data_IF_910558871483
#
_entry.id   IF_910558871483
#
_cell.length_a   1.000
_cell.length_b   1.000
_cell.length_c   1.000
_cell.angle_alpha   90.00
_cell.angle_beta   90.00
_cell.angle_gamma   90.00
#
_symmetry.space_group_name_H-M   'P 1'
#
loop_
_entity.id
_entity.type
_entity.pdbx_description
1 polymer ?
#
# COMPACT_ATOMS: atom_id res chain seq x y z
N UNK A 1 -1.54 -13.60 -11.35
CA UNK A 1 -0.34 -13.59 -10.76
C UNK A 1 -0.55 -14.16 -9.28
N UNK A 2 0.10 -15.48 -8.95
CA UNK A 2 -0.49 -16.61 -7.84
C UNK A 2 0.45 -16.21 -6.98
N UNK A 3 1.16 -16.13 -5.93
CA UNK A 3 1.74 -16.70 -4.21
C UNK A 3 2.95 -15.03 -4.85
N UNK A 4 2.61 -13.90 -4.70
CA UNK A 4 3.10 -12.38 -4.12
C UNK A 4 2.80 -12.13 -3.00
N UNK A 5 3.91 -11.71 -2.65
CA UNK A 5 3.45 -11.03 -0.56
C UNK A 5 2.98 -9.75 -0.64
N UNK A 6 3.14 -9.36 -1.86
CA UNK A 6 2.16 -7.69 -2.01
C UNK A 6 1.73 -7.71 -3.12
N UNK A 7 0.09 -7.22 -2.88
CA UNK A 7 -0.45 -6.48 -4.54
C UNK A 7 0.37 -5.69 -4.67
N UNK A 8 -0.02 -3.97 -4.24
CA UNK A 8 0.29 -2.66 -4.64
C UNK A 8 1.13 -2.22 -3.32
N UNK A 9 1.74 -1.57 -3.64
CA UNK A 9 3.00 -0.85 -2.59
C UNK A 9 4.02 0.28 -3.38
N UNK A 10 3.16 0.92 -2.18
CA UNK A 10 4.09 2.79 -2.01
C UNK A 10 5.03 3.11 -0.80
N UNK A 11 5.74 3.53 -1.59
CA UNK A 11 7.05 3.67 -0.01
C UNK A 11 7.99 4.97 -0.53
N UNK A 12 7.86 5.54 0.63
CA UNK A 12 8.56 6.89 0.69
C UNK A 12 9.73 7.11 1.69
N UNK A 13 10.81 7.66 1.60
CA UNK A 13 11.90 7.56 2.57
C UNK A 13 12.19 8.65 3.65
N UNK A 14 11.75 8.75 5.01
CA UNK A 14 12.48 9.52 5.97
C UNK A 14 13.88 10.39 5.19
N UNK A 15 13.41 11.41 5.45
CA UNK A 15 14.70 12.88 5.26
C UNK A 15 15.38 13.01 3.82
N UNK A 16 14.43 11.94 2.96
CA UNK A 16 14.06 12.65 1.39
C UNK A 16 13.87 13.63 1.17
N UNK A 17 14.24 14.45 -0.25
CA UNK A 17 14.30 15.66 -0.78
C UNK A 17 13.06 16.32 -0.82
N UNK A 18 12.13 17.04 -0.17
CA UNK A 18 10.81 17.61 -0.67
C UNK A 18 10.00 17.08 -2.15
N UNK A 19 9.19 16.23 -2.07
CA UNK A 19 8.35 15.61 -3.87
C UNK A 19 7.01 15.43 -3.42
N UNK A 20 6.35 15.71 -4.70
CA UNK A 20 5.33 15.29 -4.71
C UNK A 20 5.25 13.82 -5.72
N UNK A 21 4.01 13.15 -5.17
CA UNK A 21 3.75 11.95 -6.11
C UNK A 21 1.76 12.03 -6.10
N UNK A 22 1.59 11.98 -7.31
CA UNK A 22 0.14 12.32 -7.53
C UNK A 22 -0.74 12.02 -9.19
N UNK A 23 -2.04 11.51 -8.83
CA UNK A 23 -2.32 11.04 -9.69
C UNK A 23 -2.12 9.56 -9.72
N UNK A 24 -1.63 8.71 -8.69
CA UNK A 24 -1.25 7.51 -8.76
C UNK A 24 -2.77 6.38 -9.18
N UNK A 25 -2.71 5.99 -10.17
CA UNK A 25 -3.98 5.00 -10.42
C UNK A 25 -3.98 3.55 -10.42
N UNK A 26 -4.52 2.50 -9.12
CA UNK A 26 -4.60 0.95 -9.10
C UNK A 26 -5.66 1.10 -9.75
N UNK A 27 -5.59 0.36 -11.23
CA UNK A 27 -7.39 -0.50 -11.63
C UNK A 27 -6.94 -2.08 -12.10
N UNK A 28 -7.99 -2.67 -12.19
CA UNK A 28 -8.18 -4.03 -12.77
C UNK A 28 -7.05 -5.32 -12.32
N UNK A 29 -6.72 -5.13 -11.08
CA UNK A 29 -5.80 -5.97 -10.38
C UNK A 29 -6.70 -6.72 -9.70
N UNK A 30 -5.65 -8.57 -10.15
CA UNK A 30 -6.27 -9.78 -9.56
C UNK A 30 -5.34 -10.63 -8.78
N UNK A 31 -5.38 -10.61 -7.79
CA UNK A 31 -3.76 -11.02 -7.22
C UNK A 31 -4.76 -12.06 -6.03
N UNK A 32 -3.97 -13.31 -6.24
CA UNK A 32 -4.19 -14.38 -5.19
C UNK A 32 -3.64 -14.72 -4.39
N UNK A 33 -3.69 -15.31 -2.99
CA UNK A 33 -2.79 -15.57 -2.07
C UNK A 33 -1.95 -14.47 -1.62
N UNK A 34 -1.97 -13.23 -1.26
CA UNK A 34 -1.78 -12.10 -1.14
C UNK A 34 -1.68 -11.84 0.43
N UNK A 35 -0.82 -11.50 1.24
CA UNK A 35 -0.48 -11.13 2.91
C UNK A 35 -1.02 -9.75 3.02
N UNK A 36 -0.99 -8.98 2.16
CA UNK A 36 -1.14 -7.45 1.63
C UNK A 36 -1.18 -7.06 1.16
N UNK A 37 -2.54 -6.85 0.23
CA UNK A 37 -2.99 -6.42 -0.96
C UNK A 37 -2.62 -4.38 -1.41
N UNK A 38 -2.74 -4.20 0.08
CA UNK A 38 -2.28 -2.67 -0.47
C UNK A 38 -1.50 -2.27 0.94
N UNK A 39 0.00 -1.97 0.53
CA UNK A 39 0.44 -0.84 1.29
C UNK A 39 0.91 0.29 0.95
N UNK A 40 0.81 1.38 1.98
CA UNK A 40 1.27 2.95 1.79
C UNK A 40 2.38 2.92 3.04
N UNK A 41 3.56 2.81 2.77
CA UNK A 41 4.66 3.17 3.89
C UNK A 41 5.35 4.44 3.55
N UNK A 42 5.25 5.45 4.68
CA UNK A 42 5.66 6.35 4.14
C UNK A 42 7.12 6.78 5.58
N UNK A 43 7.23 5.57 5.85
CA UNK A 43 8.19 5.31 7.37
C UNK A 43 8.99 4.39 6.43
N UNK A 44 9.13 4.38 4.91
CA UNK A 44 10.13 2.92 4.76
C UNK A 44 11.45 3.32 4.72
N UNK A 45 12.17 2.12 5.74
CA UNK A 45 13.42 2.65 6.35
C UNK A 45 14.97 1.37 6.01
N UNK A 46 14.90 0.85 4.64
CA UNK A 46 15.51 -0.69 4.28
C UNK A 46 16.96 -0.56 5.50
N UNK A 47 17.50 -1.56 5.82
CA UNK A 47 18.24 -1.75 6.99
C UNK A 47 19.30 -0.30 7.92
N UNK A 48 17.84 0.23 8.28
CA UNK A 48 18.30 1.61 8.88
C UNK A 48 19.16 2.46 8.39
N UNK A 49 19.32 2.81 7.16
CA UNK A 49 20.05 3.85 5.93
C UNK A 49 19.10 4.49 5.82
N UNK A 50 18.21 5.23 6.35
CA UNK A 50 17.05 6.58 6.42
C UNK A 50 17.61 7.12 7.68
N UNK A 51 17.00 8.53 7.23
CA UNK A 51 16.87 9.45 8.54
C UNK A 51 15.90 9.11 9.62
N UNK A 52 15.90 8.13 10.57
CA UNK A 52 15.09 7.77 11.09
C UNK A 52 14.34 8.97 12.31
N UNK A 53 14.68 9.13 12.59
CA UNK A 53 14.62 10.91 13.36
C UNK A 53 13.73 11.81 11.81
N UNK A 54 13.76 12.07 11.24
CA UNK A 54 13.26 12.57 10.04
C UNK A 54 11.74 12.24 9.33
N UNK A 55 10.74 12.96 9.21
CA UNK A 55 9.74 12.81 8.92
C UNK A 55 9.88 12.19 6.91
N UNK A 56 8.77 11.92 6.33
CA UNK A 56 9.08 12.14 4.91
C UNK A 56 8.28 13.40 4.60
N UNK A 57 9.20 13.89 3.68
CA UNK A 57 8.91 15.05 3.06
C UNK A 57 8.05 14.71 1.66
N UNK A 58 7.91 13.76 1.14
CA UNK A 58 7.28 13.55 -0.13
C UNK A 58 5.36 13.49 0.23
N UNK A 59 5.29 14.30 -0.13
CA UNK A 59 3.54 14.49 -0.33
C UNK A 59 2.47 13.17 -1.51
N UNK A 60 2.00 12.62 -0.55
CA UNK A 60 1.40 11.87 -1.99
C UNK A 60 -0.43 12.23 -1.72
N UNK A 61 -0.78 12.77 -3.00
CA UNK A 61 -2.11 13.18 -3.45
C UNK A 61 -2.86 12.32 -4.59
N UNK A 62 -4.32 12.13 -4.89
CA UNK A 62 -5.04 11.64 -5.69
C UNK A 62 -4.27 10.01 -6.04
N UNK A 63 -4.57 9.50 -4.80
CA UNK A 63 -4.68 8.02 -5.17
C UNK A 63 -5.64 7.06 -5.43
N UNK A 64 -5.88 6.65 -6.21
CA UNK A 64 -7.47 5.82 -6.29
C UNK A 64 -7.09 4.34 -6.61
N UNK A 65 -7.38 3.46 -6.21
CA UNK A 65 -7.93 1.96 -6.13
C UNK A 65 -9.03 1.43 -7.00
N UNK A 66 -9.52 0.78 -7.85
CA UNK A 66 -10.57 0.72 -8.53
C UNK A 66 -10.20 -1.09 -9.29
N UNK A 67 -11.59 -1.95 -8.43
CA UNK A 67 -11.47 -3.18 -9.51
C UNK A 67 -10.26 -3.89 -9.14
N UNK A 68 -10.02 -3.62 -7.48
CA UNK A 68 -8.78 -4.54 -6.79
C UNK A 68 -9.74 -5.99 -6.69
N UNK A 69 -9.27 -7.35 -7.31
CA UNK A 69 -9.59 -8.51 -6.54
C UNK A 69 -8.69 -9.36 -5.84
N UNK A 70 -9.38 -10.44 -4.86
CA UNK A 70 -7.94 -11.08 -4.54
C UNK A 70 -8.44 -11.75 -3.44
N UNK A 71 -7.40 -12.64 -2.85
CA UNK A 71 -7.78 -13.74 -1.60
C UNK A 71 -6.71 -12.80 -0.72
N UNK A 72 -6.81 -12.38 0.69
CA UNK A 72 -5.79 -12.11 1.24
C UNK A 72 -5.35 -12.89 2.19
N UNK A 73 -4.20 -13.36 2.76
CA UNK A 73 -3.98 -14.51 3.91
C UNK A 73 -4.10 -13.47 5.09
N UNK A 74 -4.12 -12.62 5.66
CA UNK A 74 -4.64 -11.41 6.48
C UNK A 74 -5.80 -10.66 6.48
N UNK A 75 -6.38 -10.52 7.93
CA UNK A 75 -7.44 -9.96 7.69
C UNK A 75 -7.40 -8.54 6.98
N UNK A 76 -6.20 -7.90 7.62
CA UNK A 76 -5.54 -6.97 7.15
C UNK A 76 -5.42 -6.28 5.47
N UNK A 77 -6.64 -6.38 4.61
CA UNK A 77 -6.41 -5.79 3.29
C UNK A 77 -5.71 -4.78 3.03
N UNK A 78 -5.46 -3.91 3.75
CA UNK A 78 -5.09 -2.50 3.64
C UNK A 78 -4.06 -1.84 4.81
N UNK A 79 -2.86 -1.41 4.59
CA UNK A 79 -2.34 -0.84 5.42
C UNK A 79 -1.44 0.19 5.19
N UNK A 80 -1.98 1.46 5.81
CA UNK A 80 -1.28 2.86 6.16
C UNK A 80 -0.75 3.19 7.26
N UNK A 81 0.88 3.80 6.61
CA UNK A 81 1.78 4.05 7.53
C UNK A 81 2.10 5.60 7.58
N UNK A 82 1.50 6.54 8.04
CA UNK A 82 1.34 7.80 7.67
C UNK A 82 3.10 8.27 8.49
N UNK A 83 3.36 9.66 7.74
CA UNK A 83 4.32 10.11 8.50
C UNK A 83 3.53 11.74 8.93
N UNK A 84 4.03 12.03 10.21
CA UNK A 84 3.46 13.10 10.80
C UNK A 84 3.30 14.92 10.05
N UNK A 85 4.22 14.96 8.87
CA UNK A 85 4.12 15.77 8.01
C UNK A 85 3.82 15.99 6.74
N UNK A 86 2.32 15.00 6.61
CA UNK A 86 2.28 14.75 4.99
C UNK A 86 0.96 13.95 5.62
N UNK A 87 0.14 14.95 5.27
CA UNK A 87 -1.09 14.14 4.85
C UNK A 87 -1.43 13.50 3.67
N UNK A 88 -1.27 12.08 3.34
CA UNK A 88 -1.95 11.40 2.03
C UNK A 88 -3.62 11.72 2.30
N UNK A 89 -3.54 12.25 0.80
CA UNK A 89 -5.28 12.60 0.66
C UNK A 89 -5.45 10.90 -0.66
N UNK A 90 -6.01 10.05 0.32
CA UNK A 90 -6.52 8.96 -0.55
C UNK A 90 -7.73 9.91 -1.47
N UNK A 91 -7.82 10.03 -2.21
CA UNK A 91 -9.40 9.93 -2.97
C UNK A 91 -9.61 8.65 -3.84
N UNK A 92 -11.05 8.30 -3.36
CA UNK A 92 -11.50 7.07 -4.28
C UNK A 92 -11.40 5.89 -4.19
N UNK A 93 -11.62 5.17 -3.20
CA UNK A 93 -11.77 3.96 -3.01
C UNK A 93 -12.58 3.76 -3.55
N UNK A 94 -13.04 2.80 -4.84
CA UNK A 94 -14.08 2.20 -5.23
C UNK A 94 -13.17 0.59 -5.28
N UNK A 95 -14.09 -0.30 -4.98
CA UNK A 95 -14.85 -1.79 -5.08
C UNK A 95 -13.21 -2.38 -4.96
N UNK A 96 -13.21 -2.48 -3.56
CA UNK A 96 -11.94 -3.78 -2.76
C UNK A 96 -12.76 -4.44 -2.48
N UNK A 97 -13.27 -6.01 -3.09
CA UNK A 97 -13.40 -7.21 -2.87
C UNK A 97 -12.26 -8.09 -2.50
N UNK A 98 -12.00 -8.06 -1.25
CA UNK A 98 -11.06 -9.17 -0.61
C UNK A 98 -11.41 -9.73 0.07
N UNK A 99 -11.19 -10.94 -0.21
CA UNK A 99 -12.24 -12.12 0.62
C UNK A 99 -10.56 -12.51 1.86
N UNK A 100 -11.14 -13.21 2.66
CA UNK A 100 -9.82 -13.83 3.85
C UNK A 100 -10.29 -15.33 3.19
N UNK A 101 -8.68 -15.97 2.68
CA UNK A 101 -8.64 -16.77 3.16
C UNK A 101 -9.05 -18.07 3.86
N UNK A 102 -9.99 -19.16 3.57
CA UNK A 102 -10.88 -19.93 4.71
C UNK A 102 -9.93 -21.10 4.50
N UNK A 103 -9.83 -22.53 4.87
CA UNK A 103 -9.63 -23.70 4.81
C UNK A 103 -9.50 -24.38 3.52
N UNK A 104 -10.88 -23.43 2.50
CA UNK A 104 -10.75 -24.25 1.62
C UNK A 104 -10.09 -23.57 0.19
N UNK A 105 -9.73 -22.85 0.53
CA UNK A 105 -8.82 -21.72 -0.57
C UNK A 105 -7.14 -22.72 -0.21
N UNK A 106 -6.63 -23.49 0.79
CA UNK A 106 -5.67 -24.20 1.00
C UNK A 106 -5.39 -25.62 -0.04
N UNK A 107 -6.27 -26.00 -1.15
CA UNK A 107 -6.53 -27.27 -1.79
C UNK A 107 -6.05 -26.42 -2.90
#
# INVERSE_FOLDING_TARGET
MTDTSNGVRIKTWPGAKPGTCSNIHFEDITKTKVSSPIIIDQKYCPWNKCKINEESKVKLSNISFKNIHGTSALPEAVKIIYSLLCHVKMWNLQTLKLRTMDRLDLQ
#
